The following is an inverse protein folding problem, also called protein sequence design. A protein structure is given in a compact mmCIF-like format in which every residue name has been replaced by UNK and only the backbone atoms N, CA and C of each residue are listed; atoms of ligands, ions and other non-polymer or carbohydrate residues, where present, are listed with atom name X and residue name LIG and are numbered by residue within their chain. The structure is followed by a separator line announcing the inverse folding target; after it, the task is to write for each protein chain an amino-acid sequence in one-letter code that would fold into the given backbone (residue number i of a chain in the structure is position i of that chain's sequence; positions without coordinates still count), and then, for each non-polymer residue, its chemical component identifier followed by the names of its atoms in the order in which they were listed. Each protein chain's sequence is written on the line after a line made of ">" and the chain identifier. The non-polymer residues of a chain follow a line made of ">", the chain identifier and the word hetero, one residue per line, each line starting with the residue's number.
data_IF_332006518912
#
_entry.id   IF_332006518912
#
_cell.length_a   1.000
_cell.length_b   1.000
_cell.length_c   1.000
_cell.angle_alpha   90.00
_cell.angle_beta   90.00
_cell.angle_gamma   90.00
#
_symmetry.space_group_name_H-M   'P 1'
#
loop_
_entity.id
_entity.type
_entity.pdbx_description
1 polymer ?
#
# COMPACT_ATOMS: atom_id res chain seq x y z
N UNK A 1 7.36 -9.28 -11.06
CA UNK A 1 7.04 -9.00 -12.16
C UNK A 1 7.71 -8.01 -12.75
N UNK A 2 8.10 -8.81 -14.23
CA UNK A 2 9.29 -7.63 -14.51
C UNK A 2 8.48 -6.71 -15.54
N UNK A 3 8.85 -5.26 -15.36
CA UNK A 3 7.99 -4.13 -16.11
C UNK A 3 8.35 -3.87 -17.64
N UNK A 4 9.76 -4.73 -17.62
CA UNK A 4 9.75 -4.45 -19.27
C UNK A 4 9.43 -5.90 -19.92
N UNK A 5 9.06 -6.73 -19.52
CA UNK A 5 8.62 -8.34 -19.96
C UNK A 5 7.46 -8.04 -20.29
N UNK A 6 6.76 -7.72 -21.40
CA UNK A 6 5.46 -7.75 -21.78
C UNK A 6 5.00 -8.92 -22.30
N UNK A 7 5.47 -10.06 -22.01
CA UNK A 7 5.54 -11.60 -22.65
C UNK A 7 3.80 -12.29 -21.99
N UNK A 8 3.11 -12.35 -23.09
CA UNK A 8 1.28 -12.80 -23.44
C UNK A 8 0.89 -13.10 -21.92
N UNK A 9 1.75 -13.04 -20.48
CA UNK A 9 0.73 -13.24 -19.37
C UNK A 9 1.15 -12.61 -18.30
N UNK A 10 2.12 -11.33 -18.76
CA UNK A 10 2.38 -10.35 -17.56
C UNK A 10 1.03 -9.22 -18.11
N UNK A 11 0.97 -8.20 -16.93
CA UNK A 11 0.52 -7.01 -16.85
C UNK A 11 1.33 -6.04 -17.75
N UNK A 12 1.15 -5.34 -18.40
CA UNK A 12 1.90 -4.18 -19.04
C UNK A 12 1.79 -2.97 -18.22
N UNK A 13 2.51 -3.19 -17.07
CA UNK A 13 3.07 -1.74 -16.01
C UNK A 13 4.06 -0.27 -16.60
N UNK A 14 4.04 -0.80 -17.94
CA UNK A 14 4.93 0.76 -18.67
C UNK A 14 3.78 1.99 -19.12
N UNK A 15 2.81 1.77 -19.06
CA UNK A 15 1.78 2.91 -18.74
C UNK A 15 1.72 3.46 -17.17
N UNK A 16 2.16 2.88 -16.16
CA UNK A 16 2.10 3.25 -14.54
C UNK A 16 2.55 4.13 -14.44
N UNK A 17 1.91 5.29 -13.41
CA UNK A 17 1.99 6.21 -13.40
C UNK A 17 3.36 6.37 -12.24
N UNK A 18 2.96 4.94 -11.82
CA UNK A 18 4.12 5.00 -10.69
C UNK A 18 5.03 3.81 -10.23
N UNK A 19 5.84 3.46 -10.28
CA UNK A 19 6.19 1.77 -9.74
C UNK A 19 6.94 1.35 -8.34
N UNK A 20 6.92 0.41 -7.43
CA UNK A 20 7.93 0.54 -6.55
C UNK A 20 8.88 -0.36 -6.72
N UNK A 21 9.95 0.35 -6.37
CA UNK A 21 11.38 -0.34 -6.37
C UNK A 21 12.18 0.12 -5.10
N UNK A 22 13.25 -0.82 -5.41
CA UNK A 22 14.19 -1.07 -4.32
C UNK A 22 15.25 -1.38 -4.76
N UNK A 23 16.70 -0.67 -4.18
CA UNK A 23 18.04 -0.91 -4.86
C UNK A 23 18.59 -2.53 -4.44
N UNK A 24 17.87 -2.87 -3.73
CA UNK A 24 18.26 -4.15 -3.69
C UNK A 24 17.49 -5.50 -4.36
N UNK A 25 16.79 -4.80 -4.88
CA UNK A 25 16.17 -5.46 -6.33
C UNK A 25 17.26 -6.00 -7.55
N UNK A 26 16.86 -6.89 -8.43
CA UNK A 26 17.85 -6.93 -9.97
C UNK A 26 17.88 -5.80 -10.92
N UNK A 27 18.61 -5.40 -11.62
CA UNK A 27 18.41 -4.59 -12.81
C UNK A 27 16.94 -5.28 -13.49
N UNK A 28 16.66 -6.53 -13.41
CA UNK A 28 15.51 -6.72 -13.83
C UNK A 28 14.56 -6.43 -14.00
N UNK A 29 14.06 -5.59 -12.18
CA UNK A 29 13.09 -4.58 -11.82
C UNK A 29 13.15 -3.32 -11.76
N UNK A 30 13.84 -2.86 -12.34
CA UNK A 30 13.83 -1.34 -12.71
C UNK A 30 12.57 -0.67 -13.44
N UNK A 31 11.81 0.06 -13.33
CA UNK A 31 10.80 0.49 -13.56
C UNK A 31 11.01 1.05 -15.14
N UNK A 32 10.05 0.94 -15.96
CA UNK A 32 10.15 1.16 -17.42
C UNK A 32 10.38 2.42 -17.77
N UNK A 33 11.16 2.96 -18.75
CA UNK A 33 11.58 4.48 -19.05
C UNK A 33 10.08 4.95 -19.10
N UNK A 34 9.94 6.16 -18.24
CA UNK A 34 8.70 6.97 -17.96
C UNK A 34 8.25 6.99 -16.90
N UNK A 35 8.17 5.75 -16.15
CA UNK A 35 7.69 5.34 -15.15
C UNK A 35 8.43 5.34 -13.37
N UNK A 36 7.65 6.55 -12.63
CA UNK A 36 8.80 7.13 -11.78
C UNK A 36 8.63 6.43 -10.72
N UNK A 37 9.88 5.63 -9.79
CA UNK A 37 9.99 5.11 -8.98
C UNK A 37 9.65 5.68 -7.88
N UNK A 38 8.85 5.03 -6.46
CA UNK A 38 8.33 5.63 -5.90
C UNK A 38 10.12 4.45 -4.78
N UNK A 39 10.61 6.21 -4.28
CA UNK A 39 11.47 6.20 -3.37
C UNK A 39 11.41 5.49 -1.96
N UNK A 40 11.98 4.32 -1.91
CA UNK A 40 11.88 3.82 -0.56
C UNK A 40 12.68 4.66 0.66
N UNK A 41 12.24 5.15 1.62
CA UNK A 41 12.50 6.42 2.42
C UNK A 41 13.18 5.78 3.60
N UNK A 42 12.45 4.53 4.47
CA UNK A 42 12.67 3.56 5.59
C UNK A 42 12.40 2.09 5.01
N UNK A 43 13.01 1.28 6.02
CA UNK A 43 12.47 -0.13 6.17
C UNK A 43 12.81 -0.92 7.10
N UNK A 44 12.12 -1.19 7.49
CA UNK A 44 12.50 -2.68 9.12
C UNK A 44 13.01 -3.66 8.54
N UNK A 45 14.27 -3.75 8.81
CA UNK A 45 15.04 -5.40 8.27
C UNK A 45 14.68 -6.45 6.73
N UNK A 46 15.20 -6.64 6.56
CA UNK A 46 14.91 -7.48 4.98
C UNK A 46 16.04 -6.64 4.43
N UNK A 47 15.93 -7.60 2.80
CA UNK A 47 16.44 -7.82 1.72
C UNK A 47 16.01 -7.26 0.95
N UNK A 48 14.40 -7.15 0.77
CA UNK A 48 13.90 -6.15 -0.41
C UNK A 48 12.70 -5.51 0.00
N UNK A 49 11.95 -4.89 -0.18
CA UNK A 49 10.59 -4.04 -0.13
C UNK A 49 9.77 -5.41 -0.97
N UNK A 50 8.70 -6.34 -0.14
CA UNK A 50 8.11 -6.80 -0.79
C UNK A 50 6.61 -6.19 -0.06
N UNK A 51 5.41 -6.94 -0.66
CA UNK A 51 4.27 -5.86 -0.89
C UNK A 51 3.51 -7.65 0.39
N UNK A 52 3.28 -7.53 1.85
CA UNK A 52 3.21 -8.77 2.01
C UNK A 52 1.54 -8.77 1.98
N UNK A 53 1.24 -9.91 2.53
CA UNK A 53 -0.07 -10.16 2.33
C UNK A 53 -0.80 -10.73 3.88
N UNK A 54 0.28 -10.80 4.55
CA UNK A 54 0.18 -10.98 5.85
C UNK A 54 -0.27 -9.88 7.05
N UNK A 55 -1.34 -9.03 6.60
CA UNK A 55 -1.33 -8.10 7.57
C UNK A 55 -1.02 -6.47 7.27
N UNK A 56 -0.71 -6.31 6.46
CA UNK A 56 -0.17 -4.88 5.64
C UNK A 56 -1.55 -3.89 5.83
N UNK A 57 -1.34 -2.28 6.70
CA UNK A 57 -1.98 -1.39 6.67
C UNK A 57 -0.96 -0.39 5.58
N UNK A 58 -1.78 -0.39 4.27
CA UNK A 58 -1.28 0.52 3.89
C UNK A 58 -2.03 1.92 3.67
N UNK A 59 -1.28 2.88 3.67
CA UNK A 59 -1.70 4.41 3.64
C UNK A 59 -1.29 5.23 2.99
N UNK A 60 -1.66 6.23 2.00
CA UNK A 60 -1.36 7.28 1.68
C UNK A 60 -1.27 8.56 2.59
N UNK A 61 0.10 9.09 2.63
CA UNK A 61 -0.16 10.88 3.14
C UNK A 61 0.78 11.54 2.22
N UNK A 62 0.68 12.75 3.04
CA UNK A 62 1.28 13.85 2.62
C UNK A 62 2.12 14.91 3.50
N UNK A 63 3.37 14.87 3.46
CA UNK A 63 3.85 16.07 4.37
C UNK A 63 3.72 16.94 4.14
N UNK A 64 2.88 18.01 5.40
CA UNK A 64 2.54 19.32 4.56
C UNK A 64 3.60 20.22 4.32
N UNK A 65 4.08 21.22 3.47
CA UNK A 65 4.99 22.22 3.25
C UNK A 65 4.83 23.02 4.58
N UNK A 66 4.33 23.04 5.71
CA UNK A 66 4.67 23.84 6.78
C UNK A 66 5.80 23.06 7.85
N UNK A 67 5.54 21.66 7.62
CA UNK A 67 6.16 21.03 8.59
C UNK A 67 7.78 21.59 7.97
N UNK A 68 8.05 21.65 7.25
CA UNK A 68 9.44 21.78 6.46
C UNK A 68 10.50 20.84 6.87
N UNK A 69 9.95 19.57 6.39
CA UNK A 69 10.79 18.58 6.67
C UNK A 69 10.45 17.89 5.41
N UNK A 70 11.75 17.11 5.01
CA UNK A 70 11.56 16.25 3.75
C UNK A 70 10.89 14.83 4.23
N UNK A 71 10.70 13.93 3.28
CA UNK A 71 10.33 13.04 3.80
C UNK A 71 11.97 11.77 4.22
N UNK A 72 12.96 11.97 3.54
CA UNK A 72 13.84 11.20 4.13
C UNK A 72 14.54 12.00 5.16
N UNK A 73 14.42 13.02 5.83
CA UNK A 73 14.59 13.92 6.77
C UNK A 73 13.93 13.58 8.07
N UNK A 74 12.50 13.24 8.10
CA UNK A 74 11.76 12.41 8.54
C UNK A 74 11.83 10.87 9.28
N UNK A 75 11.95 10.07 8.37
CA UNK A 75 12.26 8.96 8.13
C UNK A 75 13.45 8.71 8.50
N UNK A 76 14.74 9.48 9.08
CA UNK A 76 15.85 9.25 9.17
C UNK A 76 16.08 9.83 11.22
N UNK A 77 15.09 10.50 11.60
CA UNK A 77 14.91 10.54 13.14
C UNK A 77 14.13 9.69 13.65
N UNK A 78 15.27 9.17 14.16
CA UNK A 78 14.62 7.78 15.17
C UNK A 78 13.40 8.50 16.28
N UNK A 79 13.12 9.53 16.69
CA UNK A 79 12.32 10.26 16.93
C UNK A 79 10.72 9.49 16.82
N UNK A 80 10.90 9.34 15.61
CA UNK A 80 9.53 9.04 14.45
C UNK A 80 9.90 7.61 14.14
N UNK A 81 10.35 7.20 14.92
CA UNK A 81 10.32 5.28 15.24
C UNK A 81 9.85 4.53 16.33
N UNK A 82 8.28 4.16 16.35
CA UNK A 82 7.87 3.50 17.37
C UNK A 82 7.45 2.29 17.54
N UNK A 83 7.38 1.51 18.69
CA UNK A 83 6.96 0.25 18.49
C UNK A 83 5.42 -0.07 18.15
N UNK A 84 5.38 -0.91 17.44
CA UNK A 84 4.24 -1.88 17.17
C UNK A 84 2.77 -1.23 18.20
N UNK A 85 1.94 -0.80 18.55
CA UNK A 85 1.11 -0.60 19.48
C UNK A 85 0.30 -2.14 19.64
N UNK A 86 0.48 -3.04 18.23
CA UNK A 86 -0.82 -4.27 18.51
C UNK A 86 0.12 -5.06 19.29
N UNK A 87 1.65 -5.27 18.85
CA UNK A 87 2.99 -5.96 19.34
C UNK A 87 3.65 -5.15 20.35
N UNK A 88 3.63 -4.38 21.48
CA UNK A 88 3.74 -3.76 22.25
C UNK A 88 5.25 -4.31 22.92
N UNK A 89 5.32 -5.82 22.91
CA UNK A 89 6.20 -6.56 23.43
C UNK A 89 7.52 -6.67 22.22
N UNK A 90 7.21 -6.46 21.34
CA UNK A 90 8.21 -6.70 19.94
C UNK A 90 9.10 -5.56 20.44
N UNK A 91 10.17 -6.13 19.87
CA UNK A 91 11.33 -4.95 20.10
C UNK A 91 11.74 -4.13 18.61
N UNK A 92 10.91 -4.55 17.85
CA UNK A 92 10.92 -3.55 16.62
C UNK A 92 9.83 -2.72 16.06
N UNK A 93 10.75 -1.63 15.75
CA UNK A 93 10.16 -0.20 15.81
C UNK A 93 9.82 0.15 14.17
N UNK A 94 8.69 0.83 13.83
CA UNK A 94 8.39 1.01 12.71
C UNK A 94 8.31 2.78 12.83
N UNK A 95 8.42 3.36 11.21
CA UNK A 95 7.98 4.48 11.11
C UNK A 95 6.51 5.15 11.69
N UNK A 96 6.40 5.96 12.46
CA UNK A 96 5.80 6.43 12.49
C UNK A 96 5.14 7.52 11.99
N UNK A 97 3.83 7.71 11.71
CA UNK A 97 3.19 8.31 10.17
C UNK A 97 2.09 9.74 11.12
N UNK A 98 2.52 10.97 11.48
CA UNK A 98 1.01 11.64 11.98
C UNK A 98 -0.35 11.46 11.22
N UNK A 99 -1.27 11.24 12.12
CA UNK A 99 -2.22 11.02 11.77
C UNK A 99 -2.98 12.17 10.61
N UNK A 100 -2.64 13.39 10.81
CA UNK A 100 -2.85 14.89 10.26
C UNK A 100 -2.48 14.26 8.67
N UNK A 101 -2.11 13.51 8.40
CA UNK A 101 -1.02 13.33 7.19
C UNK A 101 -1.13 12.62 6.30
N UNK A 102 -2.10 11.74 7.11
CA UNK A 102 -2.73 10.85 6.38
C UNK A 102 -3.78 11.03 5.88
N UNK A 103 -3.96 10.57 4.17
CA UNK A 103 -4.95 11.08 3.10
C UNK A 103 -6.37 9.80 3.35
N UNK A 104 -5.86 8.83 3.18
CA UNK A 104 -6.24 7.69 3.06
C UNK A 104 -5.86 5.93 3.27
N UNK A 105 -6.03 5.43 3.98
CA UNK A 105 -5.94 4.42 4.39
C UNK A 105 -6.48 3.06 4.24
N UNK A 106 -5.89 1.38 4.51
CA UNK A 106 -6.54 0.45 4.08
C UNK A 106 -6.09 -1.14 4.89
N UNK A 107 -6.45 -1.53 5.53
CA UNK A 107 -6.16 -2.47 6.81
C UNK A 107 -6.13 -3.87 5.39
N UNK A 108 -5.62 -4.31 4.97
CA UNK A 108 -5.37 -5.75 3.85
C UNK A 108 -5.08 -7.18 4.55
N UNK A 109 -5.44 -7.69 5.39
CA UNK A 109 -5.24 -9.07 6.04
C UNK A 109 -6.02 -10.50 5.10
N UNK A 110 -5.12 -11.43 5.75
CA UNK A 110 -5.40 -12.47 5.25
C UNK A 110 -6.70 -13.27 5.57
N UNK A 111 -7.60 -13.15 6.90
CA UNK A 111 -8.73 -13.29 7.13
C UNK A 111 -9.11 -12.33 8.04
N UNK A 112 -10.80 -11.90 8.15
CA UNK A 112 -11.54 -11.51 9.44
C UNK A 112 -10.44 -11.61 10.57
N UNK A 113 -10.42 -12.67 10.95
CA UNK A 113 -9.53 -12.73 12.25
C UNK A 113 -7.88 -12.47 12.55
N UNK A 114 -7.00 -12.03 11.36
CA UNK A 114 -6.07 -11.62 11.87
C UNK A 114 -6.50 -9.87 11.28
N UNK A 115 -7.35 -9.44 11.23
CA UNK A 115 -6.91 -7.98 10.96
C UNK A 115 -6.31 -7.23 12.94
N UNK A 116 -5.81 -6.62 12.58
CA UNK A 116 -4.36 -6.18 13.70
C UNK A 116 -4.76 -4.84 13.99
N UNK A 117 -5.57 -4.03 13.38
CA UNK A 117 -6.60 -2.30 13.27
C UNK A 117 -5.53 -1.93 13.55
N UNK A 118 -4.67 -1.44 12.80
CA UNK A 118 -3.68 -0.58 12.82
C UNK A 118 -3.57 0.96 12.47
N UNK A 119 -4.65 1.34 11.40
CA UNK A 119 -5.10 2.35 11.50
C UNK A 119 -6.08 2.67 11.79
N UNK A 120 -6.19 3.98 12.74
CA UNK A 120 -7.47 4.58 13.51
C UNK A 120 -8.79 4.86 12.56
N UNK A 121 -9.89 4.23 13.39
CA UNK A 121 -10.76 4.08 12.94
C UNK A 121 -11.66 5.64 12.42
N UNK A 122 -10.76 6.23 12.33
CA UNK A 122 -11.35 7.95 11.82
C UNK A 122 -10.78 7.94 10.50
N UNK A 123 -9.76 6.77 9.97
CA UNK A 123 -9.37 6.82 8.66
C UNK A 123 -9.64 5.57 8.13
N UNK A 124 -10.01 4.84 8.15
CA UNK A 124 -10.60 3.25 8.18
C UNK A 124 -11.42 2.76 9.85
N UNK A 125 -12.63 2.32 9.34
CA UNK A 125 -13.22 1.76 10.37
C UNK A 125 -13.46 -0.01 10.15
N UNK A 126 -13.02 -0.06 8.93
CA UNK A 126 -12.79 -1.68 8.51
C UNK A 126 -11.32 -1.81 8.03
N UNK A 127 -11.44 -3.12 7.49
CA UNK A 127 -10.35 -4.18 7.07
C UNK A 127 -10.65 -4.63 5.68
N UNK A 128 -9.71 -5.08 4.52
CA UNK A 128 -10.48 -5.85 3.15
C UNK A 128 -9.50 -7.03 3.40
N UNK A 129 -10.05 -7.88 2.95
CA UNK A 129 -9.44 -9.19 2.69
C UNK A 129 -9.93 -10.13 1.55
N UNK A 130 -9.16 -11.31 1.21
CA UNK A 130 -9.92 -12.33 0.05
C UNK A 130 -10.11 -13.35 0.88
N UNK A 131 -10.92 -13.99 0.99
CA UNK A 131 -11.23 -15.46 2.11
C UNK A 131 -10.60 -15.99 1.21
N UNK A 132 -10.19 -16.43 0.24
CA UNK A 132 -9.22 -17.62 -0.09
C UNK A 132 -8.40 -17.11 -1.16
N UNK A 133 -7.34 -17.75 -0.60
CA UNK A 133 -5.95 -17.05 -1.64
C UNK A 133 -5.86 -17.67 -2.45
N UNK A 134 -4.87 -17.36 -3.78
CA UNK A 134 -4.40 -18.09 -4.62
C UNK A 134 -5.62 -18.68 -6.10
N UNK A 135 -6.81 -18.44 -5.67
CA UNK A 135 -7.80 -18.67 -6.60
C UNK A 135 -7.82 -17.41 -7.69
N UNK A 136 -7.36 -16.87 -8.15
CA UNK A 136 -7.46 -15.57 -8.74
C UNK A 136 -8.25 -14.43 -8.95
N UNK A 137 -8.80 -14.34 -7.50
CA UNK A 137 -9.08 -12.84 -7.15
C UNK A 137 -8.32 -12.00 -7.00
N UNK A 138 -9.19 -10.90 -6.96
CA UNK A 138 -8.18 -9.01 -6.25
C UNK A 138 -9.16 -8.61 -5.23
N UNK A 139 -8.83 -7.95 -4.44
CA UNK A 139 -9.76 -7.00 -3.82
C UNK A 139 -9.47 -5.68 -4.68
N UNK A 140 -10.92 -5.03 -4.81
CA UNK A 140 -10.56 -3.51 -5.52
C UNK A 140 -12.05 -2.75 -4.64
N UNK A 141 -11.36 -1.89 -5.03
CA UNK A 141 -12.47 -0.73 -4.60
C UNK A 141 -13.47 0.05 -5.41
N UNK A 142 -14.59 -0.02 -5.16
CA UNK A 142 -15.99 -0.49 -5.43
C UNK A 142 -16.24 0.96 -6.00
N UNK A 143 -16.97 1.01 -7.55
CA UNK A 143 -17.17 2.17 -8.31
C UNK A 143 -18.41 2.88 -7.40
N UNK A 144 -18.43 3.95 -7.13
CA UNK A 144 -19.40 4.81 -6.61
C UNK A 144 -20.18 5.36 -7.64
N UNK A 145 -19.82 6.09 -8.97
CA UNK A 145 -20.52 6.87 -9.99
C UNK A 145 -19.41 7.10 -10.45
N UNK A 146 -19.99 7.42 -12.18
CA UNK A 146 -18.83 7.91 -13.17
C UNK A 146 -19.49 9.19 -13.78
N UNK A 147 -18.27 10.16 -13.37
CA UNK A 147 -18.64 11.49 -13.65
C UNK A 147 -18.05 12.16 -14.30
N UNK A 148 -18.61 12.56 -15.79
CA UNK A 148 -17.63 12.77 -17.41
C UNK A 148 -16.33 11.95 -17.93
N UNK A 149 -17.09 10.55 -17.73
CA UNK A 149 -16.11 9.57 -17.75
C UNK A 149 -14.79 9.32 -17.07
N UNK A 150 -14.78 9.95 -15.79
CA UNK A 150 -14.31 9.63 -14.41
C UNK A 150 -14.89 9.08 -13.71
N UNK A 151 -14.22 7.58 -13.22
CA UNK A 151 -14.41 6.58 -12.34
C UNK A 151 -14.41 7.31 -11.03
N UNK A 152 -15.49 7.10 -10.26
CA UNK A 152 -15.45 7.79 -8.22
C UNK A 152 -15.33 6.74 -7.88
N UNK A 153 -14.63 6.45 -7.08
CA UNK A 153 -14.85 5.05 -6.05
C UNK A 153 -15.11 5.07 -4.59
N UNK A 154 -16.10 4.62 -4.11
CA UNK A 154 -16.47 4.59 -2.82
C UNK A 154 -15.45 4.73 -2.11
N UNK A 155 -15.57 5.81 -1.06
CA UNK A 155 -14.89 6.00 0.18
C UNK A 155 -15.56 6.75 1.51
N UNK A 156 -15.52 5.44 2.02
CA UNK A 156 -17.15 5.98 3.36
C UNK A 156 -15.68 5.46 4.57
N UNK A 157 -14.80 6.09 4.63
CA UNK A 157 -13.69 5.59 5.77
C UNK A 157 -13.73 3.90 6.39
N UNK A 158 -14.33 3.10 5.26
CA UNK A 158 -14.51 1.93 6.14
C UNK A 158 -14.52 0.89 4.86
N UNK A 159 -13.22 0.00 5.04
CA UNK A 159 -13.03 -0.52 3.79
C UNK A 159 -13.35 -1.97 3.55
N UNK A 160 -14.19 -2.00 4.85
CA UNK A 160 -15.09 -3.50 4.68
C UNK A 160 -15.89 -3.09 3.81
N UNK A 161 -17.00 -2.24 3.82
CA UNK A 161 -18.00 -1.69 3.02
C UNK A 161 -17.61 -1.23 1.88
N UNK A 162 -16.34 -0.42 1.55
CA UNK A 162 -15.78 0.49 0.23
C UNK A 162 -15.36 -0.54 -0.77
N UNK A 163 -14.69 -2.14 -0.56
CA UNK A 163 -14.37 -3.20 -1.15
C UNK A 163 -15.15 -3.88 -1.26
N UNK A 164 -14.74 -4.68 -2.68
CA UNK A 164 -15.52 -6.03 -3.18
C UNK A 164 -13.99 -7.21 -3.36
N UNK A 165 -14.18 -8.32 -3.37
CA UNK A 165 -13.66 -9.42 -4.26
C UNK A 165 -14.29 -9.85 -5.37
N UNK A 166 -13.35 -9.72 -6.01
CA UNK A 166 -13.35 -10.12 -7.46
C UNK A 166 -12.77 -10.82 -8.16
N UNK A 167 -13.09 -11.43 -9.20
CA UNK A 167 -12.13 -12.12 -10.39
C UNK A 167 -10.80 -11.33 -11.07
N UNK A 168 -9.61 -11.98 -10.98
CA UNK A 168 -8.26 -11.30 -11.47
C UNK A 168 -8.53 -10.58 -12.54
N UNK A 169 -8.99 -9.22 -12.69
CA UNK A 169 -9.46 -8.63 -14.09
C UNK A 169 -7.46 -8.12 -14.85
N UNK A 170 -6.90 -8.56 -14.20
CA UNK A 170 -5.36 -8.15 -14.50
C UNK A 170 -4.90 -9.05 -15.63
N UNK A 171 -5.26 -10.13 -15.40
CA UNK A 171 -4.94 -11.23 -16.71
C UNK A 171 -6.05 -10.91 -17.71
N UNK A 172 -5.25 -10.31 -18.88
CA UNK A 172 -6.14 -10.17 -20.09
C UNK A 172 -5.41 -11.43 -20.91
#
# INVERSE_FOLDING_TARGET
>A
INHMDIASQSVDLSKADFAFWDPLLTAASVPAPGVEPLNMIWRNNGTAFTISLTGPAMIIFKIPTSAAISAQAYAEDSKNLQLDPVKPNASQKYLMIHKDWVIDGVECVTSASKANKRIPNNIDAGFTYIPTSNLGNSVCRKVDEVVDGRTIYMDSNNSSEDFEVVPNTLKK
#
